data_IF_528026550499
#
_entry.id   IF_528026550499
#
_cell.length_a   1.000
_cell.length_b   1.000
_cell.length_c   1.000
_cell.angle_alpha   90.00
_cell.angle_beta   90.00
_cell.angle_gamma   90.00
#
_symmetry.space_group_name_H-M   'P 1'
#
loop_
_entity.id
_entity.type
_entity.pdbx_description
1 polymer ?
#
# COMPACT_ATOMS: atom_id res chain seq x y z
N UNK A 1 -56.05 -40.30 -58.40
CA UNK A 1 -55.05 -38.91 -57.98
C UNK A 1 -54.63 -39.15 -56.23
N UNK A 2 -53.69 -39.76 -56.15
CA UNK A 2 -53.61 -40.18 -54.60
C UNK A 2 -52.60 -39.06 -54.42
N UNK A 3 -52.92 -38.67 -52.80
CA UNK A 3 -51.81 -37.71 -52.10
C UNK A 3 -51.55 -39.05 -51.27
N UNK A 4 -49.63 -38.90 -51.59
CA UNK A 4 -48.68 -39.60 -50.36
C UNK A 4 -48.56 -38.71 -49.27
N UNK A 5 -48.94 -39.26 -47.97
CA UNK A 5 -48.72 -38.72 -46.71
C UNK A 5 -47.19 -39.46 -46.64
N UNK A 6 -46.73 -38.42 -46.41
CA UNK A 6 -45.31 -38.84 -45.42
C UNK A 6 -45.46 -38.23 -44.07
N UNK A 7 -45.49 -39.11 -43.36
CA UNK A 7 -45.53 -38.82 -41.90
C UNK A 7 -43.57 -38.40 -41.20
N UNK A 8 -43.99 -37.95 -40.43
CA UNK A 8 -42.71 -37.28 -39.27
C UNK A 8 -41.77 -38.79 -39.13
N UNK A 9 -40.31 -38.40 -39.03
CA UNK A 9 -39.27 -39.61 -39.06
C UNK A 9 -39.34 -39.19 -37.37
N UNK A 10 -39.76 -40.66 -36.35
CA UNK A 10 -39.09 -40.75 -35.27
C UNK A 10 -38.06 -40.41 -35.09
N UNK A 11 -37.64 -39.31 -34.55
CA UNK A 11 -35.65 -38.89 -33.94
C UNK A 11 -35.86 -40.19 -32.68
N UNK A 12 -34.88 -41.19 -32.69
CA UNK A 12 -34.94 -41.73 -31.66
C UNK A 12 -33.27 -41.50 -31.25
N UNK A 13 -34.00 -40.73 -29.92
CA UNK A 13 -32.97 -39.83 -28.76
C UNK A 13 -32.11 -41.58 -28.60
N UNK A 14 -30.90 -41.10 -29.05
CA UNK A 14 -29.86 -42.44 -28.30
C UNK A 14 -29.89 -42.37 -26.90
N UNK A 15 -30.27 -43.23 -25.95
CA UNK A 15 -30.31 -42.95 -24.34
C UNK A 15 -28.94 -42.88 -24.11
N UNK A 16 -28.19 -41.86 -23.18
CA UNK A 16 -26.85 -41.68 -22.91
C UNK A 16 -26.38 -42.70 -22.18
N UNK A 17 -25.13 -43.43 -22.32
CA UNK A 17 -25.14 -44.43 -21.27
C UNK A 17 -24.14 -43.49 -20.37
N UNK A 18 -25.07 -43.40 -18.86
CA UNK A 18 -24.00 -42.84 -17.89
C UNK A 18 -22.91 -43.54 -17.20
N UNK A 19 -22.86 -45.17 -17.42
CA UNK A 19 -21.76 -45.83 -17.01
C UNK A 19 -20.49 -45.40 -17.91
N UNK A 20 -20.32 -45.30 -19.28
CA UNK A 20 -19.67 -44.69 -19.76
C UNK A 20 -18.98 -43.38 -19.74
N UNK A 21 -19.96 -42.67 -19.89
CA UNK A 21 -19.49 -41.01 -19.62
C UNK A 21 -18.75 -41.55 -18.09
N UNK A 22 -18.99 -41.96 -16.86
CA UNK A 22 -18.31 -42.03 -15.75
C UNK A 22 -17.16 -42.75 -16.14
N UNK A 23 -17.28 -44.32 -16.60
CA UNK A 23 -16.22 -44.17 -16.84
C UNK A 23 -15.00 -43.34 -17.73
N UNK A 24 -15.44 -42.43 -18.83
CA UNK A 24 -14.46 -41.99 -19.19
C UNK A 24 -13.74 -40.43 -18.38
N UNK A 25 -15.02 -40.04 -17.36
CA UNK A 25 -14.50 -39.53 -16.24
C UNK A 25 -13.49 -39.72 -15.60
N UNK A 26 -13.36 -41.03 -14.75
CA UNK A 26 -12.48 -41.23 -13.95
C UNK A 26 -11.47 -41.60 -14.52
N UNK A 27 -11.24 -42.33 -15.93
CA UNK A 27 -9.78 -42.25 -16.26
C UNK A 27 -9.22 -41.29 -17.26
N UNK A 28 -9.99 -39.98 -17.02
CA UNK A 28 -9.51 -38.68 -17.61
C UNK A 28 -8.92 -37.82 -15.97
N UNK A 29 -9.67 -38.07 -15.03
CA UNK A 29 -9.08 -37.70 -13.56
C UNK A 29 -7.87 -38.28 -13.37
N UNK A 30 -7.62 -39.48 -13.50
CA UNK A 30 -6.70 -40.54 -12.74
C UNK A 30 -5.29 -40.17 -14.41
N UNK A 31 -6.12 -39.78 -15.43
CA UNK A 31 -5.07 -38.90 -16.02
C UNK A 31 -4.30 -37.71 -15.64
N UNK A 32 -4.93 -36.54 -15.13
CA UNK A 32 -5.11 -35.38 -15.00
C UNK A 32 -3.89 -35.55 -13.72
N UNK A 33 -4.31 -36.25 -12.91
CA UNK A 33 -3.79 -36.39 -11.51
C UNK A 33 -2.21 -37.50 -12.09
N UNK A 34 -2.08 -37.92 -12.87
CA UNK A 34 -0.67 -38.55 -13.23
C UNK A 34 0.00 -37.15 -14.01
N UNK A 35 -0.46 -36.92 -14.37
CA UNK A 35 0.28 -35.33 -15.10
C UNK A 35 1.00 -34.82 -14.28
N UNK A 36 0.06 -34.28 -13.26
CA UNK A 36 0.40 -33.27 -12.59
C UNK A 36 0.50 -33.84 -11.20
N UNK A 37 1.13 -34.85 -10.40
CA UNK A 37 1.89 -35.81 -9.88
C UNK A 37 3.10 -35.04 -9.60
N UNK A 38 3.78 -34.12 -9.72
CA UNK A 38 5.38 -34.38 -9.54
C UNK A 38 6.19 -35.36 -9.16
N UNK A 39 6.77 -35.92 -10.18
CA UNK A 39 8.06 -37.55 -9.92
C UNK A 39 8.30 -37.09 -8.19
N UNK A 40 8.62 -37.74 -7.28
CA UNK A 40 8.66 -37.84 -6.33
C UNK A 40 10.00 -37.54 -6.05
N UNK A 41 10.74 -38.01 -6.95
CA UNK A 41 12.19 -37.91 -6.71
C UNK A 41 12.52 -36.19 -7.42
N UNK A 42 11.97 -35.89 -8.32
CA UNK A 42 12.20 -34.34 -9.35
C UNK A 42 11.94 -33.50 -7.88
N UNK A 43 10.46 -33.54 -7.45
CA UNK A 43 9.94 -32.80 -5.96
C UNK A 43 11.34 -32.88 -4.80
N UNK A 44 11.79 -34.00 -4.55
CA UNK A 44 13.23 -34.07 -3.62
C UNK A 44 14.10 -33.15 -4.24
N UNK A 45 14.44 -33.29 -5.69
CA UNK A 45 15.73 -32.36 -5.98
C UNK A 45 15.21 -31.26 -5.94
N UNK A 46 14.25 -30.82 -6.14
CA UNK A 46 13.91 -28.98 -6.20
C UNK A 46 13.44 -28.81 -4.73
N UNK A 47 13.58 -29.21 -3.91
CA UNK A 47 13.69 -29.27 -2.47
C UNK A 47 14.79 -29.27 -1.95
N UNK A 48 15.63 -29.68 -2.17
CA UNK A 48 17.38 -29.67 -2.18
C UNK A 48 17.92 -28.55 -2.43
N UNK A 49 17.73 -28.15 -3.40
CA UNK A 49 17.98 -27.34 -4.62
C UNK A 49 17.86 -25.84 -3.61
N UNK A 50 16.33 -25.81 -2.99
CA UNK A 50 15.76 -24.70 -2.39
C UNK A 50 16.37 -24.90 -1.38
N UNK A 51 16.38 -25.69 -0.57
CA UNK A 51 16.94 -25.88 0.96
C UNK A 51 18.42 -25.17 0.80
N UNK A 52 19.11 -25.78 -0.33
CA UNK A 52 20.49 -25.38 -0.56
C UNK A 52 20.82 -23.72 -0.78
N UNK A 53 19.90 -23.13 -1.41
CA UNK A 53 19.54 -21.82 -1.82
C UNK A 53 19.24 -20.73 -0.79
N UNK A 54 18.38 -21.73 0.22
CA UNK A 54 18.09 -20.79 1.37
C UNK A 54 18.73 -20.74 2.45
N UNK A 55 19.23 -22.06 2.66
CA UNK A 55 20.63 -22.42 3.29
C UNK A 55 22.27 -21.19 2.96
N UNK A 56 22.32 -21.12 2.22
CA UNK A 56 23.09 -19.87 1.88
C UNK A 56 23.27 -18.98 2.62
N UNK A 57 24.16 -18.54 3.70
CA UNK A 57 23.83 -17.41 4.48
C UNK A 57 23.99 -16.62 3.26
N UNK A 58 22.99 -15.42 3.36
CA UNK A 58 23.03 -14.09 2.65
C UNK A 58 24.62 -13.74 2.76
N UNK A 59 25.61 -13.67 2.16
CA UNK A 59 27.29 -13.50 2.04
C UNK A 59 27.52 -13.06 2.68
N UNK A 60 28.58 -12.79 3.80
CA UNK A 60 28.82 -12.25 5.45
C UNK A 60 29.23 -10.65 4.60
N UNK A 61 28.49 -9.57 4.98
CA UNK A 61 28.78 -8.72 4.79
C UNK A 61 29.84 -8.42 4.94
N UNK A 62 31.00 -7.61 3.60
CA UNK A 62 31.90 -7.75 4.30
C UNK A 62 32.04 -6.73 5.06
N UNK A 63 32.83 -6.79 5.94
CA UNK A 63 32.93 -5.64 7.62
C UNK A 63 33.50 -4.47 6.96
N UNK A 64 33.03 -3.50 6.62
CA UNK A 64 33.25 -2.22 6.09
C UNK A 64 32.12 -1.49 5.17
N UNK A 65 31.04 -2.45 4.78
CA UNK A 65 29.81 -2.18 4.26
C UNK A 65 28.74 -1.56 4.74
N UNK A 66 28.55 -0.22 5.13
CA UNK A 66 27.56 0.10 5.92
C UNK A 66 25.89 0.32 4.76
N UNK A 67 25.32 -0.61 5.51
CA UNK A 67 24.21 -0.52 4.72
C UNK A 67 22.67 0.13 5.65
N UNK A 68 21.69 0.26 4.82
CA UNK A 68 20.42 0.50 5.66
C UNK A 68 19.79 -0.53 5.38
N UNK A 69 18.47 -0.50 6.00
CA UNK A 69 17.18 -1.29 5.61
C UNK A 69 16.05 -0.38 5.45
N UNK A 70 15.44 -0.41 4.23
CA UNK A 70 14.35 0.57 3.44
C UNK A 70 13.08 -0.39 3.10
N UNK A 71 12.04 0.42 3.30
CA UNK A 71 11.16 0.10 3.12
C UNK A 71 10.81 0.51 1.83
N UNK A 72 10.50 -0.14 0.36
CA UNK A 72 10.51 0.47 -1.16
C UNK A 72 9.33 0.20 -1.12
N UNK A 73 8.54 1.32 -2.06
CA UNK A 73 6.76 1.54 -2.16
C UNK A 73 6.96 2.65 -3.67
N UNK A 74 5.47 2.40 -4.15
CA UNK A 74 5.18 3.13 -4.94
C UNK A 74 4.71 4.60 -4.97
N UNK A 75 4.75 5.54 -5.29
CA UNK A 75 3.84 6.98 -5.61
C UNK A 75 3.84 7.40 -7.16
N UNK A 76 3.09 7.38 -7.42
CA UNK A 76 2.06 7.61 -9.07
C UNK A 76 3.20 6.35 -9.91
N UNK A 77 4.29 6.80 -10.36
CA UNK A 77 5.29 6.17 -11.20
C UNK A 77 6.65 5.59 -10.91
N UNK A 78 6.65 6.03 -9.94
CA UNK A 78 8.18 6.38 -9.15
C UNK A 78 8.38 5.31 -8.12
N UNK A 79 9.62 4.84 -7.98
CA UNK A 79 9.90 4.02 -6.98
C UNK A 79 10.29 5.11 -5.67
N UNK A 80 10.33 4.72 -4.48
CA UNK A 80 10.59 5.76 -3.34
C UNK A 80 10.81 4.73 -1.92
N UNK A 81 11.95 5.41 -1.42
CA UNK A 81 12.35 4.11 -0.06
C UNK A 81 11.84 4.92 1.35
N UNK A 82 12.10 4.13 2.34
CA UNK A 82 11.71 5.29 3.94
C UNK A 82 12.89 4.12 4.21
N UNK A 83 13.45 4.63 5.17
CA UNK A 83 14.62 3.81 6.42
C UNK A 83 13.58 3.18 7.14
N UNK A 84 13.76 1.69 7.39
CA UNK A 84 12.99 1.08 8.92
C UNK A 84 12.40 1.50 9.91
N UNK A 85 14.00 1.95 10.14
CA UNK A 85 13.89 2.37 11.98
C UNK A 85 12.90 4.03 11.75
N UNK A 86 12.49 4.56 10.75
CA UNK A 86 11.29 5.44 10.99
C UNK A 86 10.05 4.94 10.97
N UNK A 87 9.79 3.63 10.23
CA UNK A 87 8.38 2.94 10.39
C UNK A 87 8.24 2.28 11.26
N UNK A 88 6.74 2.52 11.64
CA UNK A 88 6.61 1.72 13.06
C UNK A 88 5.51 0.87 12.54
N UNK A 89 4.75 0.83 11.65
CA UNK A 89 4.19 -0.18 11.18
C UNK A 89 3.60 0.20 9.23
N UNK A 90 3.25 -1.04 8.55
CA UNK A 90 2.71 -0.72 7.35
C UNK A 90 0.58 -1.55 7.77
N UNK A 91 -0.16 -0.52 7.07
CA UNK A 91 -1.68 -0.79 7.05
C UNK A 91 -2.11 -0.77 5.94
N UNK A 92 -3.22 -1.15 6.16
CA UNK A 92 -4.47 -0.78 4.44
C UNK A 92 -4.80 0.64 5.33
N UNK A 93 -5.37 1.54 3.60
CA UNK A 93 -6.19 2.46 3.99
C UNK A 93 -7.84 2.32 4.14
N UNK A 94 -7.85 1.66 5.42
CA UNK A 94 -9.50 1.74 5.53
C UNK A 94 -9.60 3.13 6.32
N UNK A 95 -11.40 3.08 5.87
CA UNK A 95 -12.01 3.86 6.78
C UNK A 95 -11.68 5.57 7.41
N UNK A 96 -11.02 6.34 6.21
CA UNK A 96 -10.34 7.27 5.69
C UNK A 96 -11.75 8.62 5.88
N UNK A 97 -11.23 9.00 7.00
CA UNK A 97 -12.15 10.56 6.96
C UNK A 97 -11.42 11.87 7.05
N UNK A 98 -11.87 12.60 5.73
CA UNK A 98 -11.18 13.76 5.41
C UNK A 98 -11.51 14.57 6.62
N UNK A 99 -10.29 15.56 6.10
CA UNK A 99 -10.48 16.93 7.53
C UNK A 99 -10.61 18.10 6.76
N UNK A 100 -11.64 18.85 6.91
CA UNK A 100 -12.18 20.34 6.10
C UNK A 100 -11.07 21.47 6.55
N UNK A 101 -10.43 22.40 6.21
CA UNK A 101 -9.79 23.48 6.14
C UNK A 101 -8.27 23.43 6.28
N UNK A 102 -8.19 21.42 5.50
CA UNK A 102 -6.68 21.12 5.71
C UNK A 102 -5.96 21.33 4.32
N UNK A 103 -4.40 21.36 4.21
CA UNK A 103 -3.64 21.61 3.37
C UNK A 103 -3.89 20.92 1.89
N UNK A 104 -4.19 20.84 1.01
CA UNK A 104 -4.43 20.07 0.02
C UNK A 104 -3.88 18.23 -0.27
N UNK A 105 -2.50 18.39 0.55
CA UNK A 105 -1.54 17.11 0.65
C UNK A 105 -1.82 16.51 2.05
N UNK A 106 -2.95 16.98 3.27
CA UNK A 106 -3.51 15.75 3.81
C UNK A 106 -4.74 15.17 3.58
N UNK A 107 -4.67 14.52 3.12
CA UNK A 107 -5.60 13.12 2.91
C UNK A 107 -6.73 13.29 3.80
N UNK A 108 -6.68 13.36 5.20
CA UNK A 108 -7.53 12.90 6.15
C UNK A 108 -6.56 12.22 7.59
N UNK A 109 -7.55 11.48 8.21
CA UNK A 109 -7.36 10.76 9.29
C UNK A 109 -7.59 9.36 9.13
N UNK A 110 -7.30 8.25 9.69
CA UNK A 110 -7.28 6.96 9.66
C UNK A 110 -7.36 6.77 11.14
N UNK A 111 -8.16 5.51 11.36
CA UNK A 111 -7.98 4.93 13.07
C UNK A 111 -7.47 3.21 12.90
N UNK A 112 -5.85 3.35 13.10
CA UNK A 112 -5.10 2.61 12.66
C UNK A 112 -4.83 1.27 14.13
N UNK A 113 -5.70 0.10 14.15
CA UNK A 113 -5.45 -0.31 15.69
C UNK A 113 -5.87 0.58 17.07
N UNK A 114 -7.10 1.47 16.81
CA UNK A 114 -7.04 2.31 17.72
C UNK A 114 -6.59 3.77 18.01
N UNK A 115 -5.76 3.74 17.34
CA UNK A 115 -5.00 5.42 17.47
C UNK A 115 -5.16 5.77 16.05
N UNK A 116 -5.77 6.94 16.61
CA UNK A 116 -5.89 7.87 15.15
C UNK A 116 -4.70 8.75 14.80
N UNK A 117 -4.74 8.63 13.41
CA UNK A 117 -3.49 9.55 13.04
C UNK A 117 -3.86 9.79 11.92
N UNK A 118 -2.98 11.19 11.42
CA UNK A 118 -3.29 11.99 10.19
C UNK A 118 -2.53 11.27 8.75
N UNK A 119 -3.02 11.31 8.02
CA UNK A 119 -2.74 10.16 6.55
C UNK A 119 -2.35 11.75 5.40
N UNK A 120 -1.23 11.37 5.25
CA UNK A 120 -0.62 12.67 4.15
C UNK A 120 -0.49 11.45 2.83
N UNK A 121 -0.98 12.79 1.96
CA UNK A 121 -0.13 12.24 0.34
C UNK A 121 1.20 12.79 -0.28
N UNK A 122 1.85 12.40 -0.36
CA UNK A 122 3.27 12.84 -0.86
C UNK A 122 3.29 13.14 -1.83
N UNK A 123 2.41 12.57 -2.99
CA UNK A 123 2.72 13.04 -4.26
C UNK A 123 1.74 14.56 -4.49
N UNK A 124 0.77 15.06 -3.56
CA UNK A 124 0.42 16.50 -3.54
C UNK A 124 1.55 16.89 -3.14
N UNK A 125 1.93 16.67 -2.05
CA UNK A 125 3.01 17.18 -1.58
C UNK A 125 4.32 17.59 -2.19
N UNK A 126 4.76 16.94 -3.07
CA UNK A 126 6.05 16.44 -4.40
C UNK A 126 5.36 16.91 -5.54
N UNK A 127 3.98 17.40 -5.28
CA UNK A 127 3.92 18.12 -7.04
C UNK A 127 3.36 16.57 -7.95
N UNK A 128 3.51 15.55 -7.70
CA UNK A 128 3.57 14.79 -8.48
C UNK A 128 2.50 14.36 -9.48
N UNK A 129 2.53 13.48 -10.29
CA UNK A 129 1.18 13.03 -11.38
C UNK A 129 0.50 12.71 -9.99
N UNK A 130 -1.43 13.03 -10.09
CA UNK A 130 -2.16 12.24 -9.09
C UNK A 130 -2.33 11.20 -10.11
N UNK A 131 -2.28 10.08 -8.98
CA UNK A 131 -3.29 8.82 -9.43
C UNK A 131 -4.51 8.43 -8.31
N UNK A 132 -5.35 8.14 -8.64
CA UNK A 132 -6.82 8.05 -7.86
C UNK A 132 -6.15 6.54 -6.40
N UNK A 133 -7.31 6.69 -5.85
CA UNK A 133 -7.02 5.99 -4.91
C UNK A 133 -7.81 4.72 -5.39
N UNK A 134 -7.08 3.88 -4.67
CA UNK A 134 -6.91 2.40 -5.29
C UNK A 134 -7.33 1.08 -3.55
N UNK A 135 -7.61 -0.26 -4.34
CA UNK A 135 -8.04 -0.90 -2.76
C UNK A 135 -5.98 -1.41 -2.50
N UNK A 136 -5.61 -1.31 -3.30
CA UNK A 136 -4.14 -1.50 -3.17
C UNK A 136 -3.22 -0.33 -2.10
N UNK A 137 -4.33 0.64 -2.14
CA UNK A 137 -3.06 2.44 -1.08
C UNK A 137 -3.03 1.29 0.35
N UNK A 138 -1.75 2.13 0.45
CA UNK A 138 -1.25 1.66 1.74
C UNK A 138 -0.98 2.69 2.80
N UNK A 139 -1.03 2.48 4.00
CA UNK A 139 -0.97 3.32 4.69
C UNK A 139 0.26 3.25 5.57
N UNK A 140 2.06 3.73 5.23
CA UNK A 140 3.10 3.51 5.77
C UNK A 140 3.47 4.34 7.09
N UNK A 141 2.97 4.33 8.20
CA UNK A 141 3.18 5.34 9.31
C UNK A 141 4.65 5.11 9.94
N UNK A 142 5.02 6.41 9.95
CA UNK A 142 6.54 6.94 10.28
C UNK A 142 6.19 7.54 11.58
N UNK A 143 7.17 7.09 12.35
CA UNK A 143 7.12 8.16 13.91
C UNK A 143 8.54 8.14 14.38
N UNK A 144 8.48 9.39 14.78
CA UNK A 144 9.64 10.28 15.48
C UNK A 144 9.64 9.67 17.08
N UNK A 145 10.41 10.08 17.76
CA UNK A 145 9.76 11.14 19.45
C UNK A 145 8.94 11.74 19.75
N UNK A 146 8.73 12.84 18.81
CA UNK A 146 7.88 13.46 18.93
C UNK A 146 6.82 13.93 17.72
N UNK A 147 6.69 13.10 16.64
CA UNK A 147 5.90 13.04 15.52
C UNK A 147 5.32 11.67 15.19
N UNK A 148 4.54 11.40 14.68
CA UNK A 148 3.26 10.29 14.22
C UNK A 148 2.41 10.57 12.97
N UNK A 149 2.78 10.10 12.22
CA UNK A 149 2.19 10.35 11.10
C UNK A 149 1.87 9.02 9.86
N UNK A 150 0.82 9.15 9.05
CA UNK A 150 0.69 7.86 7.79
C UNK A 150 1.23 8.89 6.56
N UNK A 151 1.91 8.30 5.71
CA UNK A 151 2.10 8.55 4.46
C UNK A 151 1.31 7.37 3.62
N UNK A 152 0.78 8.10 2.15
CA UNK A 152 0.10 7.44 1.47
C UNK A 152 0.80 6.60 0.72
N UNK A 153 0.71 5.30 0.19
CA UNK A 153 1.77 4.42 -0.68
C UNK A 153 0.55 4.31 -2.06
N UNK A 154 0.92 4.08 -3.15
CA UNK A 154 0.44 3.21 -4.31
C UNK A 154 0.50 1.98 -4.14
N UNK A 155 1.87 1.46 -4.08
CA UNK A 155 1.63 -0.31 -3.60
C UNK A 155 3.14 -0.20 -2.35
N UNK A 156 3.45 -0.95 -1.50
CA UNK A 156 4.46 -1.11 -1.56
C UNK A 156 4.93 -2.92 -1.67
N UNK A 157 6.07 -2.75 -1.59
CA UNK A 157 7.44 -3.60 -2.76
C UNK A 157 7.78 -4.83 -1.58
N UNK A 158 8.14 -4.00 -0.13
CA UNK A 158 8.80 -5.27 0.71
C UNK A 158 9.77 -4.04 1.51
N UNK A 159 10.78 -5.01 2.30
CA UNK A 159 11.96 -4.24 2.89
C UNK A 159 13.23 -4.88 2.06
N UNK A 160 14.09 -4.03 2.19
CA UNK A 160 15.64 -4.08 1.09
C UNK A 160 16.74 -3.54 1.96
N UNK A 161 17.64 -4.07 1.91
CA UNK A 161 18.90 -3.76 2.34
C UNK A 161 19.63 -2.98 1.14
N UNK A 162 20.09 -1.57 1.43
CA UNK A 162 21.26 -0.82 0.17
C UNK A 162 22.21 -0.57 1.08
N UNK A 163 23.17 -0.76 0.05
CA UNK A 163 24.50 -0.16 0.68
C UNK A 163 24.70 1.64 0.48
N UNK A 164 25.04 1.76 1.30
CA UNK A 164 25.06 3.58 1.85
C UNK A 164 26.09 4.16 1.19
N UNK A 165 27.00 3.38 0.16
CA UNK A 165 27.78 3.75 -1.09
C UNK A 165 26.99 3.77 -2.10
N UNK A 166 25.87 3.46 -2.57
CA UNK A 166 24.97 2.81 -3.60
C UNK A 166 23.70 3.92 -3.86
N UNK A 167 24.35 4.81 -2.78
CA UNK A 167 23.10 6.51 -2.48
C UNK A 167 24.01 7.71 -2.98
N UNK A 168 23.41 7.57 -4.04
CA UNK A 168 24.04 8.82 -4.73
C UNK A 168 23.29 10.49 -4.30
N UNK A 169 24.11 11.71 -4.21
CA UNK A 169 23.08 12.73 -3.96
C UNK A 169 22.12 13.17 -5.19
N UNK A 170 21.23 13.72 -4.59
CA UNK A 170 20.01 14.35 -5.53
C UNK A 170 20.59 15.04 -6.53
N UNK A 171 20.02 14.11 -7.98
CA UNK A 171 20.26 14.60 -9.17
C UNK A 171 20.21 16.40 -9.60
N UNK A 172 20.57 17.25 -10.43
CA UNK A 172 20.27 18.80 -10.10
C UNK A 172 19.05 19.07 -10.62
N UNK A 173 18.48 17.50 -11.56
CA UNK A 173 17.26 17.61 -12.14
C UNK A 173 15.68 17.60 -11.22
N UNK A 174 16.04 17.47 -9.84
CA UNK A 174 15.32 16.78 -8.96
C UNK A 174 15.29 18.69 -8.44
N UNK A 175 14.28 19.14 -8.83
CA UNK A 175 14.21 20.91 -8.28
C UNK A 175 12.79 20.84 -7.45
N UNK A 176 12.70 22.19 -6.14
CA UNK A 176 11.28 22.19 -5.33
C UNK A 176 11.82 21.30 -4.15
N UNK A 177 10.16 21.83 -3.54
CA UNK A 177 10.36 21.16 -1.93
C UNK A 177 10.66 19.12 -2.30
N UNK A 178 10.57 19.05 -2.89
CA UNK A 178 10.86 17.04 -3.09
C UNK A 178 12.29 17.31 -2.77
N UNK A 179 13.24 18.18 -3.07
CA UNK A 179 14.78 17.61 -2.74
C UNK A 179 15.01 18.22 -1.73
N UNK A 180 14.62 19.10 -0.65
CA UNK A 180 14.52 18.83 1.05
C UNK A 180 14.50 17.85 1.54
N UNK A 181 13.96 16.77 0.98
CA UNK A 181 13.40 15.99 1.54
C UNK A 181 14.00 14.34 1.41
N UNK A 182 14.94 14.29 -0.21
CA UNK A 182 15.89 13.61 -0.19
C UNK A 182 16.83 13.44 0.61
N UNK A 183 16.84 12.28 0.28
CA UNK A 183 18.32 11.49 0.84
C UNK A 183 19.36 10.90 -0.06
N UNK A 184 18.94 10.36 -1.59
CA UNK A 184 19.81 10.22 -2.38
C UNK A 184 18.93 9.57 -3.64
N UNK A 185 19.21 8.89 -4.39
CA UNK A 185 19.03 7.81 -5.63
C UNK A 185 19.92 6.61 -5.55
N UNK A 186 19.00 5.66 -5.51
CA UNK A 186 20.06 4.31 -5.83
C UNK A 186 20.17 3.86 -7.36
N UNK A 187 21.09 3.28 -7.64
CA UNK A 187 21.45 3.40 -9.45
C UNK A 187 19.93 2.48 -9.99
N UNK A 188 19.47 1.61 -8.84
CA UNK A 188 18.09 1.14 -10.09
C UNK A 188 16.98 2.31 -9.28
N UNK A 189 17.07 3.38 -9.69
CA UNK A 189 16.33 4.42 -9.49
C UNK A 189 15.06 5.11 -8.51
N UNK A 190 15.85 3.89 -7.56
CA UNK A 190 14.62 4.24 -6.01
C UNK A 190 15.17 5.47 -5.35
N UNK A 191 14.45 6.36 -5.29
CA UNK A 191 14.83 7.50 -4.66
C UNK A 191 14.60 7.41 -3.05
N UNK A 192 15.72 7.46 -2.49
CA UNK A 192 15.53 7.34 -0.81
C UNK A 192 15.19 8.99 0.02
N UNK A 193 13.66 8.83 0.74
CA UNK A 193 13.26 9.92 1.41
C UNK A 193 14.02 10.30 2.77
N UNK A 194 14.29 11.21 3.23
CA UNK A 194 15.10 11.73 4.67
C UNK A 194 13.44 11.42 5.19
N UNK A 195 13.52 10.85 6.07
CA UNK A 195 11.85 10.70 7.11
C UNK A 195 12.24 11.34 8.22
N UNK A 196 13.43 11.17 8.54
CA UNK A 196 13.97 12.54 9.55
C UNK A 196 13.46 14.11 9.28
N UNK A 197 13.71 13.96 8.06
CA UNK A 197 13.63 15.85 7.66
C UNK A 197 12.29 15.76 7.79
N UNK A 198 11.47 14.81 7.03
CA UNK A 198 9.93 14.57 7.17
C UNK A 198 9.35 14.79 8.37
N UNK A 199 9.92 13.89 9.38
CA UNK A 199 9.01 13.82 10.86
C UNK A 199 9.81 15.20 11.58
N UNK A 200 10.53 16.10 11.05
CA UNK A 200 10.92 17.13 11.87
C UNK A 200 10.23 18.35 11.39
N UNK A 201 9.58 18.19 10.30
CA UNK A 201 8.67 19.39 9.69
C UNK A 201 7.55 20.13 10.18
N UNK A 202 7.41 20.87 10.86
CA UNK A 202 6.15 21.39 11.02
C UNK A 202 4.95 21.90 10.50
N UNK A 203 5.68 21.94 8.84
CA UNK A 203 4.72 22.40 8.12
C UNK A 203 3.54 21.32 7.75
N UNK A 204 4.34 20.37 7.99
CA UNK A 204 3.62 18.48 7.54
C UNK A 204 2.67 18.57 8.80
N UNK A 205 2.85 18.82 9.93
CA UNK A 205 1.96 18.80 11.06
C UNK A 205 0.94 19.98 10.98
N UNK A 206 -0.21 19.92 10.83
CA UNK A 206 -1.48 20.53 10.53
C UNK A 206 -1.96 20.65 12.27
N UNK A 207 -1.13 21.46 13.19
CA UNK A 207 -1.77 22.49 14.11
C UNK A 207 -2.73 22.88 14.33
N UNK A 208 -3.80 22.64 14.15
CA UNK A 208 -4.85 23.81 14.31
C UNK A 208 -4.71 24.07 15.70
N UNK A 209 -4.12 25.24 16.57
CA UNK A 209 -4.69 26.00 17.30
C UNK A 209 -5.74 26.38 17.26
N UNK A 210 -6.71 25.92 18.09
CA UNK A 210 -8.18 26.71 18.18
C UNK A 210 -7.68 27.71 18.81
N UNK A 211 -7.68 28.60 19.00
CA UNK A 211 -7.65 30.03 19.53
C UNK A 211 -8.84 30.09 20.41
N UNK A 212 -9.24 29.44 21.71
CA UNK A 212 -10.62 29.50 22.09
C UNK A 212 -10.58 31.34 22.37
N UNK A 213 -11.56 31.78 21.15
CA UNK A 213 -12.02 32.95 21.82
C UNK A 213 -12.80 32.54 22.80
N UNK A 214 -12.79 32.84 23.77
CA UNK A 214 -13.85 32.89 25.03
C UNK A 214 -14.83 33.93 24.56
N UNK A 215 -16.53 33.27 24.27
CA UNK A 215 -18.08 33.47 24.47
C UNK A 215 -17.86 34.51 25.73
N UNK A 216 -17.77 35.66 25.79
CA UNK A 216 -18.01 36.25 26.74
C UNK A 216 -19.66 36.55 26.61
N UNK A 217 -20.54 35.35 27.03
CA UNK A 217 -21.71 36.01 26.69
C UNK A 217 -22.02 37.66 27.68
N UNK A 218 -22.29 38.49 26.93
CA UNK A 218 -23.07 39.67 27.21
C UNK A 218 -24.37 39.48 26.95
N UNK A 219 -24.74 39.18 28.67
CA UNK A 219 -26.46 39.05 29.06
C UNK A 219 -27.23 40.68 29.08
N UNK A 220 -27.81 40.94 28.57
CA UNK A 220 -28.13 41.81 28.05
C UNK A 220 -29.28 42.70 29.90
N UNK A 221 -28.79 43.51 30.05
CA UNK A 221 -28.52 44.41 31.42
C UNK A 221 -30.57 44.98 31.10
N UNK A 222 -31.36 44.19 32.45
CA UNK A 222 -32.67 44.67 32.54
C UNK A 222 -32.66 46.05 33.61
N UNK A 223 -32.77 46.64 32.75
CA UNK A 223 -33.19 48.43 33.01
C UNK A 223 -34.31 48.09 33.82
N UNK A 224 -34.57 48.14 35.50
CA UNK A 224 -36.07 48.65 36.21
C UNK A 224 -35.66 49.95 36.63
N UNK A 225 -36.34 51.03 35.81
CA UNK A 225 -36.62 52.33 36.40
C UNK A 225 -38.02 51.47 37.38
N UNK A 226 -37.81 52.57 37.99
CA UNK A 226 -38.96 52.50 39.42
C UNK A 226 -39.13 53.95 39.77
N UNK A 227 -40.14 54.91 38.94
CA UNK A 227 -40.94 55.63 39.43
C UNK A 227 -41.51 55.95 39.78
N UNK A 228 -41.08 56.81 41.46
CA UNK A 228 -42.07 57.58 41.63
C UNK A 228 -42.39 58.80 43.09
N UNK A 229 -43.11 59.37 43.67
CA UNK A 229 -43.66 60.58 42.91
C UNK A 229 -42.93 61.59 43.33
#
# INVERSE_FOLDING_TARGET
>A
MSAGETGPGKNKQAAVDWREIERRLEAARARIERVWAPDPEETKRILRERAQALAREPGKAQAGDEHIEVIEFVLAFENYAVETRYVREVGPLDNLTPLPCTPAFVLGIVNLRGEILSVIDLKKFFELPEKGLTDLNKVIVLESENMLFGILADAVAGVRRVPVADIQPSLPTLTGVREAYLKGVTPGRTVILDAGKLLADESIVVQEQVDGQAMTASGPGRTTQGERP
#
